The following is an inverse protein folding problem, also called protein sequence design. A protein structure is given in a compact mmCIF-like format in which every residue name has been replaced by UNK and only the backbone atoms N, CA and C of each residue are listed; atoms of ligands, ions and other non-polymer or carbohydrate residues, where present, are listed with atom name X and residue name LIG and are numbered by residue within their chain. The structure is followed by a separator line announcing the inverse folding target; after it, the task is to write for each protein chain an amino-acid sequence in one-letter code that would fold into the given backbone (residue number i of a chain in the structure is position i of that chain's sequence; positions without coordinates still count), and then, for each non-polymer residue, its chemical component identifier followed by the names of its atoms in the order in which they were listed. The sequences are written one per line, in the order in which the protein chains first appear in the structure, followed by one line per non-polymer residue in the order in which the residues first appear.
data_IF_931899131495
#
_entry.id   IF_931899131495
#
_cell.length_a   1.000
_cell.length_b   1.000
_cell.length_c   1.000
_cell.angle_alpha   90.00
_cell.angle_beta   90.00
_cell.angle_gamma   90.00
#
_symmetry.space_group_name_H-M   'P 1'
#
loop_
_entity.id
_entity.type
_entity.pdbx_description
1 polymer ?
#
# COMPACT_ATOMS: atom_id res chain seq x y z
N UNK A 1 -22.45 0.53 -14.82
CA UNK A 1 -23.68 0.23 -13.84
C UNK A 1 -23.29 0.61 -12.43
N UNK A 2 -24.11 1.73 -11.69
CA UNK A 2 -23.85 1.87 -10.06
C UNK A 2 -24.11 0.55 -9.20
N UNK A 3 -22.80 0.26 -8.42
CA UNK A 3 -23.37 -1.07 -7.55
C UNK A 3 -23.64 -0.97 -6.45
N UNK A 4 -23.81 -1.25 -4.99
CA UNK A 4 -23.50 -1.43 -3.79
C UNK A 4 -23.26 -2.77 -3.27
N UNK A 5 -22.02 -2.73 -2.36
CA UNK A 5 -21.48 -3.70 -2.18
C UNK A 5 -22.08 -4.37 -1.11
N UNK A 6 -23.42 -3.93 -0.79
CA UNK A 6 -24.44 -4.87 0.39
C UNK A 6 -25.30 -5.53 -0.65
N UNK A 7 -25.56 -4.91 -1.52
CA UNK A 7 -26.65 -5.72 -3.00
C UNK A 7 -26.09 -6.77 -3.66
N UNK A 8 -26.50 -7.84 -3.48
CA UNK A 8 -26.33 -9.04 -4.23
C UNK A 8 -26.73 -8.82 -5.73
N UNK A 9 -28.02 -8.50 -5.83
CA UNK A 9 -28.57 -7.91 -7.07
C UNK A 9 -27.86 -7.26 -8.13
N UNK A 10 -27.18 -5.87 -7.39
CA UNK A 10 -26.44 -4.76 -8.21
C UNK A 10 -25.21 -5.66 -8.75
N UNK A 11 -24.57 -6.27 -7.67
CA UNK A 11 -23.17 -7.32 -8.05
C UNK A 11 -23.51 -8.26 -9.08
N UNK A 12 -24.52 -8.97 -8.69
CA UNK A 12 -24.77 -9.90 -10.20
C UNK A 12 -24.79 -8.98 -11.20
N UNK A 13 -25.81 -8.16 -11.05
CA UNK A 13 -26.02 -7.29 -12.37
C UNK A 13 -24.54 -6.77 -13.10
N UNK A 14 -23.73 -6.47 -12.44
CA UNK A 14 -22.47 -5.72 -12.76
C UNK A 14 -21.63 -7.37 -13.30
N UNK A 15 -21.86 -7.98 -12.51
CA UNK A 15 -20.94 -9.35 -12.98
C UNK A 15 -21.37 -10.29 -14.78
N UNK A 16 -22.72 -10.33 -14.75
CA UNK A 16 -23.61 -11.38 -15.52
C UNK A 16 -22.71 -11.82 -16.58
N UNK A 17 -22.15 -11.13 -17.49
CA UNK A 17 -21.57 -11.28 -18.63
C UNK A 17 -19.82 -10.95 -18.60
N UNK A 18 -19.00 -10.92 -17.62
CA UNK A 18 -17.97 -10.97 -17.18
C UNK A 18 -17.01 -11.94 -16.96
N UNK A 19 -16.50 -12.41 -17.73
CA UNK A 19 -15.07 -13.56 -17.68
C UNK A 19 -14.18 -13.63 -16.85
N UNK A 20 -13.82 -11.89 -16.45
CA UNK A 20 -12.94 -11.70 -15.30
C UNK A 20 -13.37 -10.78 -14.55
N UNK A 21 -13.25 -11.22 -13.24
CA UNK A 21 -13.70 -10.10 -12.23
C UNK A 21 -12.22 -9.55 -11.10
N UNK A 22 -12.01 -8.48 -11.11
CA UNK A 22 -10.76 -7.40 -10.35
C UNK A 22 -10.70 -6.82 -9.41
N UNK A 23 -10.94 -7.53 -8.14
CA UNK A 23 -11.62 -7.06 -6.64
C UNK A 23 -10.09 -5.97 -6.21
N UNK A 24 -10.51 -4.63 -6.30
CA UNK A 24 -9.69 -3.76 -5.65
C UNK A 24 -10.30 -2.86 -4.92
N UNK A 25 -11.45 -3.52 -4.13
CA UNK A 25 -12.28 -2.83 -3.10
C UNK A 25 -11.42 -2.73 -1.96
N UNK A 26 -11.05 -1.55 -1.16
CA UNK A 26 -10.46 -1.44 -0.11
C UNK A 26 -10.29 -0.11 0.80
N UNK A 27 -9.83 0.46 1.62
CA UNK A 27 -9.80 1.62 2.36
C UNK A 27 -8.94 1.90 3.41
N UNK A 28 -8.13 2.77 3.77
CA UNK A 28 -7.30 2.69 4.55
C UNK A 28 -8.06 3.25 5.94
N UNK A 29 -9.12 3.39 6.06
CA UNK A 29 -9.92 3.93 7.12
C UNK A 29 -11.25 3.78 7.24
N UNK A 30 -12.03 3.41 8.19
CA UNK A 30 -13.33 2.78 8.71
C UNK A 30 -14.17 4.72 8.20
N UNK A 31 -15.02 4.08 7.50
CA UNK A 31 -16.23 5.16 7.21
C UNK A 31 -17.04 5.08 8.81
N UNK A 32 -18.34 6.20 8.67
CA UNK A 32 -19.80 6.10 9.60
C UNK A 32 -20.50 4.44 9.10
N UNK A 33 -20.31 4.62 7.89
CA UNK A 33 -21.99 3.41 7.25
C UNK A 33 -20.77 2.46 6.82
N UNK A 34 -19.42 2.17 6.76
CA UNK A 34 -18.64 0.89 5.94
C UNK A 34 -17.37 0.46 7.10
N UNK A 35 -17.65 -0.58 7.70
CA UNK A 35 -16.43 -1.14 8.26
C UNK A 35 -15.44 -1.77 7.49
N UNK A 36 -14.29 -2.50 8.76
CA UNK A 36 -13.31 -3.09 7.78
C UNK A 36 -13.64 -4.62 7.63
N UNK A 37 -14.73 -4.61 8.36
CA UNK A 37 -14.87 -6.09 8.22
C UNK A 37 -16.51 -6.14 7.34
N UNK A 38 -17.15 -5.38 7.08
CA UNK A 38 -18.16 -4.69 5.68
C UNK A 38 -17.04 -5.13 4.38
N UNK A 39 -15.91 -4.35 4.56
CA UNK A 39 -15.10 -4.12 3.17
C UNK A 39 -14.23 -4.87 3.12
N UNK A 40 -13.85 -6.14 3.94
CA UNK A 40 -12.44 -6.86 3.85
C UNK A 40 -13.16 -8.24 4.15
N UNK A 41 -13.96 -8.49 4.81
CA UNK A 41 -14.59 -10.05 5.33
C UNK A 41 -15.75 -10.25 4.06
N UNK A 42 -16.80 -9.52 4.38
CA UNK A 42 -18.09 -9.77 4.13
C UNK A 42 -18.24 -9.34 2.22
N UNK A 43 -17.60 -8.38 2.11
CA UNK A 43 -17.39 -7.63 0.85
C UNK A 43 -16.37 -8.95 -0.50
N UNK A 44 -15.46 -8.79 -0.06
CA UNK A 44 -14.94 -9.96 -0.77
C UNK A 44 -15.33 -11.49 -0.87
N UNK A 45 -16.09 -12.01 0.14
CA UNK A 45 -16.67 -12.70 0.30
C UNK A 45 -18.10 -12.96 -0.77
N UNK A 46 -18.50 -11.79 -0.59
CA UNK A 46 -19.87 -11.91 -1.47
C UNK A 46 -19.68 -11.81 -3.07
N UNK A 47 -18.81 -11.02 -3.15
CA UNK A 47 -17.95 -10.99 -4.59
C UNK A 47 -17.00 -12.70 -5.27
N UNK A 48 -16.68 -13.00 -4.01
CA UNK A 48 -16.22 -14.89 -5.22
C UNK A 48 -17.49 -15.53 -5.14
N UNK A 49 -18.30 -15.43 -4.05
CA UNK A 49 -19.65 -16.21 -4.10
C UNK A 49 -20.22 -15.69 -5.72
N UNK A 50 -20.62 -14.25 -5.64
CA UNK A 50 -21.42 -14.18 -6.62
C UNK A 50 -20.35 -14.55 -8.39
N UNK A 51 -19.69 -14.06 -8.00
CA UNK A 51 -18.49 -14.75 -9.19
C UNK A 51 -18.75 -16.16 -9.53
N UNK A 52 -19.13 -16.91 -8.45
CA UNK A 52 -18.86 -18.28 -8.91
C UNK A 52 -20.39 -18.94 -9.74
N UNK A 53 -21.59 -18.27 -8.92
CA UNK A 53 -22.65 -18.55 -9.73
C UNK A 53 -23.08 -17.37 -11.10
N UNK A 54 -22.08 -16.67 -11.21
CA UNK A 54 -22.40 -16.21 -12.59
C UNK A 54 -21.25 -16.91 -13.91
N UNK A 55 -20.33 -17.86 -13.36
CA UNK A 55 -19.59 -18.92 -14.14
C UNK A 55 -18.18 -17.72 -14.45
N UNK A 56 -18.12 -16.76 -13.77
CA UNK A 56 -17.12 -16.07 -13.71
C UNK A 56 -15.75 -17.43 -13.87
N UNK A 57 -15.00 -17.12 -15.47
CA UNK A 57 -13.17 -17.62 -15.54
C UNK A 57 -12.46 -17.79 -14.51
N UNK A 58 -12.29 -16.09 -14.27
CA UNK A 58 -10.68 -15.85 -13.22
C UNK A 58 -11.09 -14.93 -12.65
N UNK A 59 -11.38 -14.65 -11.25
CA UNK A 59 -11.50 -14.05 -10.22
C UNK A 59 -9.88 -13.49 -9.94
N UNK A 60 -9.50 -12.49 -9.55
CA UNK A 60 -8.45 -11.68 -9.45
C UNK A 60 -8.91 -10.86 -8.01
N UNK A 61 -7.94 -10.99 -6.73
CA UNK A 61 -8.28 -10.97 -5.54
C UNK A 61 -6.99 -9.58 -5.42
N UNK A 62 -6.99 -8.39 -4.53
CA UNK A 62 -5.81 -7.52 -4.37
C UNK A 62 -5.91 -7.61 -2.87
N UNK A 63 -4.92 -8.25 -2.15
CA UNK A 63 -4.99 -8.41 -0.85
C UNK A 63 -3.80 -7.49 -0.19
N UNK A 64 -2.68 -7.74 0.88
CA UNK A 64 -1.31 -7.01 1.04
C UNK A 64 -0.27 -8.08 1.63
N UNK A 65 0.80 -7.24 1.27
CA UNK A 65 1.82 -8.14 1.51
C UNK A 65 1.98 -9.10 2.93
N UNK A 66 1.79 -7.82 4.01
CA UNK A 66 2.26 -7.54 5.17
C UNK A 66 0.62 -8.44 6.26
N UNK A 67 -0.10 -9.59 5.43
CA UNK A 67 -1.39 -9.50 5.96
C UNK A 67 -0.75 -11.50 6.75
N UNK A 68 -1.83 -10.71 7.87
CA UNK A 68 -1.63 -12.42 9.06
C UNK A 68 -2.38 -12.23 9.70
N UNK A 69 -3.18 -13.29 10.13
CA UNK A 69 -4.25 -14.07 11.31
C UNK A 69 -4.24 -12.99 12.33
N UNK A 70 -2.45 -12.82 13.08
CA UNK A 70 -2.40 -12.26 14.17
C UNK A 70 -1.29 -11.49 13.70
N UNK A 71 -1.88 -9.70 13.30
CA UNK A 71 -0.70 -8.95 13.18
C UNK A 71 0.53 -8.52 14.53
N UNK A 72 1.50 -8.35 14.31
CA UNK A 72 2.42 -8.22 15.22
C UNK A 72 1.88 -6.53 15.82
N UNK A 73 1.46 -6.42 16.85
CA UNK A 73 1.21 -5.35 17.45
C UNK A 73 3.09 -4.17 18.04
N UNK A 74 2.67 -3.03 16.43
CA UNK A 74 3.53 -2.14 17.26
C UNK A 74 3.12 -1.14 17.66
N UNK A 75 2.31 -0.23 17.22
CA UNK A 75 1.72 0.66 18.04
C UNK A 75 0.31 0.69 18.24
N UNK A 76 -0.56 -0.52 17.93
CA UNK A 76 -1.59 -0.98 18.13
C UNK A 76 -1.83 -2.16 19.11
N UNK A 77 -2.15 -1.80 20.00
CA UNK A 77 -2.34 -3.32 20.79
C UNK A 77 -2.49 -4.65 20.57
N UNK A 78 -3.45 -4.18 19.84
CA UNK A 78 -4.10 -6.15 19.01
C UNK A 78 -3.51 -5.75 17.38
N UNK A 79 -2.60 -4.95 17.13
CA UNK A 79 -2.26 -4.72 15.33
C UNK A 79 -2.88 -4.67 14.49
N UNK A 80 -2.63 -4.27 13.54
CA UNK A 80 -3.69 -3.55 12.46
C UNK A 80 -4.27 -4.67 12.39
N UNK A 81 -6.15 -3.86 12.55
CA UNK A 81 -7.11 -4.42 12.44
C UNK A 81 -7.47 -5.15 10.62
N UNK A 82 -6.61 -3.80 9.57
CA UNK A 82 -6.88 -3.82 8.28
C UNK A 82 -6.25 -5.51 8.14
N UNK A 83 -5.06 -5.42 8.72
CA UNK A 83 -4.01 -6.79 7.85
C UNK A 83 -4.89 -7.88 8.38
N UNK A 84 -5.34 -8.31 9.77
CA UNK A 84 -5.70 -9.24 10.27
C UNK A 84 -7.19 -9.14 9.39
N UNK A 85 -8.15 -8.52 9.29
CA UNK A 85 -9.50 -8.57 8.02
C UNK A 85 -8.63 -9.07 6.75
N UNK A 86 -8.13 -8.31 6.22
CA UNK A 86 -7.60 -8.43 4.54
C UNK A 86 -7.14 -9.55 4.91
N UNK A 87 -6.91 -10.47 5.73
CA UNK A 87 -5.87 -12.20 5.67
C UNK A 87 -7.22 -12.88 5.87
N UNK A 88 -8.45 -13.02 6.67
CA UNK A 88 -9.10 -13.77 6.58
C UNK A 88 -10.58 -13.32 5.54
N UNK A 89 -10.80 -12.38 4.78
CA UNK A 89 -11.29 -11.69 3.54
C UNK A 89 -10.84 -12.57 2.84
N UNK A 90 -9.48 -12.69 2.08
CA UNK A 90 -8.54 -13.54 1.41
C UNK A 90 -8.66 -14.97 1.60
N UNK A 91 -8.79 -15.60 2.93
CA UNK A 91 -9.22 -16.73 3.03
C UNK A 91 -10.38 -17.06 2.82
N UNK A 92 -11.45 -16.79 2.61
CA UNK A 92 -13.28 -16.81 2.29
C UNK A 92 -13.22 -16.79 0.96
N UNK A 93 -12.42 -15.58 0.14
CA UNK A 93 -12.10 -15.14 -1.28
C UNK A 93 -11.44 -17.02 -1.73
N UNK A 94 -10.36 -17.40 -0.90
CA UNK A 94 -10.12 -18.38 -1.62
C UNK A 94 -10.38 -19.99 -1.30
N UNK A 95 -11.62 -20.23 -0.15
CA UNK A 95 -12.31 -21.36 -0.02
C UNK A 95 -13.85 -20.82 -0.89
N UNK A 96 -14.06 -19.71 -0.96
CA UNK A 96 -15.05 -19.75 -2.16
C UNK A 96 -14.64 -19.64 -3.70
N UNK A 97 -14.05 -19.64 -3.98
CA UNK A 97 -13.32 -19.60 -5.31
C UNK A 97 -11.62 -20.11 -5.45
N UNK A 98 -11.23 -21.42 -5.13
CA UNK A 98 -10.15 -21.85 -5.08
C UNK A 98 -8.93 -21.24 -6.37
N UNK A 99 -9.79 -21.73 -7.52
CA UNK A 99 -8.68 -20.81 -8.76
C UNK A 99 -8.64 -19.13 -8.62
N UNK A 100 -9.19 -18.35 -7.68
CA UNK A 100 -9.06 -17.32 -7.54
C UNK A 100 -7.58 -16.64 -7.26
N UNK A 101 -6.89 -15.68 -8.20
CA UNK A 101 -5.68 -15.15 -8.43
C UNK A 101 -5.74 -14.34 -7.29
N UNK A 102 -4.41 -14.61 -6.21
CA UNK A 102 -4.43 -13.49 -4.93
C UNK A 102 -3.00 -12.68 -5.73
N UNK A 103 -2.75 -11.06 -5.22
CA UNK A 103 -2.01 -10.34 -5.38
C UNK A 103 -1.59 -9.99 -3.96
N UNK A 104 -0.68 -10.01 -3.70
CA UNK A 104 -0.18 -9.69 -2.18
C UNK A 104 0.71 -8.25 -2.66
N UNK A 105 0.84 -6.75 -2.99
CA UNK A 105 1.12 -5.68 -2.92
C UNK A 105 2.42 -5.34 -2.04
N UNK A 106 2.94 -5.31 -2.03
CA UNK A 106 3.85 -3.96 -1.33
C UNK A 106 2.98 -2.41 -1.14
N UNK A 107 4.19 -1.35 -0.41
CA UNK A 107 3.51 -0.35 -0.49
C UNK A 107 3.73 -0.33 -2.09
N UNK A 108 2.58 0.19 -2.75
CA UNK A 108 2.61 0.47 -3.94
C UNK A 108 2.60 2.29 -4.31
N UNK A 109 3.45 2.82 -5.15
CA UNK A 109 3.83 4.11 -5.60
C UNK A 109 3.46 4.44 -6.96
N UNK A 110 3.37 5.58 -6.84
CA UNK A 110 3.29 6.15 -8.51
C UNK A 110 2.19 7.42 -8.32
N UNK A 111 2.00 7.86 -9.11
CA UNK A 111 0.91 8.93 -9.48
C UNK A 111 -0.88 8.70 -8.87
N UNK A 112 -0.89 9.59 -7.28
CA UNK A 112 -1.97 9.65 -7.16
C UNK A 112 -1.84 8.31 -5.56
N UNK A 113 -0.45 8.14 -5.25
CA UNK A 113 -0.79 7.05 -4.34
C UNK A 113 -0.71 7.86 -3.04
N UNK A 114 -0.71 6.69 -1.80
CA UNK A 114 -1.11 7.45 -0.32
C UNK A 114 0.14 6.88 0.34
N UNK A 115 0.94 6.49 -0.25
CA UNK A 115 2.65 5.80 0.25
C UNK A 115 3.31 7.74 0.71
N UNK A 116 3.74 7.60 -0.44
CA UNK A 116 4.78 9.01 -0.80
C UNK A 116 3.97 10.35 -0.92
N UNK A 117 2.64 10.25 -0.98
CA UNK A 117 1.98 11.54 -0.59
C UNK A 117 1.88 11.94 0.88
N UNK A 118 1.51 10.26 1.55
CA UNK A 118 1.54 10.55 2.99
C UNK A 118 3.25 11.46 3.66
N UNK A 119 3.63 10.77 3.26
CA UNK A 119 5.51 11.62 3.74
C UNK A 119 5.55 13.02 3.49
N UNK A 120 4.98 13.74 1.85
CA UNK A 120 4.90 14.61 1.53
C UNK A 120 3.84 15.79 1.84
N UNK A 121 2.89 15.47 2.70
CA UNK A 121 1.99 15.98 3.61
C UNK A 121 2.48 16.67 4.60
N UNK A 122 2.46 18.06 4.38
CA UNK A 122 2.45 18.76 5.69
C UNK A 122 2.12 18.17 7.01
N UNK A 123 0.72 17.90 7.38
CA UNK A 123 0.35 17.37 8.56
C UNK A 123 0.75 16.11 8.85
N UNK A 124 1.30 15.38 8.10
CA UNK A 124 2.03 14.57 8.65
C UNK A 124 2.95 13.96 9.46
N UNK A 125 3.32 15.76 9.09
CA UNK A 125 4.96 16.03 9.97
C UNK A 125 4.61 16.65 11.02
N UNK A 126 5.55 17.28 12.29
CA UNK A 126 5.89 18.04 13.45
C UNK A 126 6.62 19.21 13.25
N UNK A 127 6.31 20.16 12.57
CA UNK A 127 6.94 21.11 12.00
C UNK A 127 8.04 20.31 10.82
N UNK A 128 9.73 20.58 11.14
CA UNK A 128 10.30 19.90 9.95
C UNK A 128 10.53 18.54 10.73
N UNK A 129 10.38 18.14 11.59
CA UNK A 129 10.33 16.67 11.62
C UNK A 129 9.18 15.32 11.35
N UNK A 130 10.06 14.16 10.86
CA UNK A 130 9.33 13.23 10.90
C UNK A 130 8.75 12.07 12.02
N UNK A 131 8.12 11.73 12.35
CA UNK A 131 7.85 10.40 13.64
C UNK A 131 7.86 9.52 12.53
N UNK A 132 8.63 8.57 12.67
CA UNK A 132 8.33 7.35 12.47
C UNK A 132 8.89 6.31 13.55
N UNK A 133 8.47 5.00 13.25
CA UNK A 133 8.29 3.76 14.37
C UNK A 133 9.90 3.33 14.82
N UNK A 134 10.32 3.35 15.73
CA UNK A 134 12.33 3.66 15.93
C UNK A 134 12.84 4.13 14.99
N UNK A 135 12.47 5.64 14.42
CA UNK A 135 13.42 6.09 13.39
C UNK A 135 13.16 5.45 12.17
N UNK A 136 12.05 4.63 11.89
CA UNK A 136 12.05 4.09 10.58
C UNK A 136 13.41 2.93 10.61
N UNK A 137 14.39 2.58 11.44
CA UNK A 137 15.64 1.85 11.01
C UNK A 137 14.85 0.43 11.43
N UNK A 138 13.86 -0.32 12.37
CA UNK A 138 13.65 -1.62 12.37
C UNK A 138 12.51 -1.84 11.15
N UNK A 139 12.09 -1.25 10.07
CA UNK A 139 11.13 -1.43 9.30
C UNK A 139 12.17 -2.04 7.56
N UNK A 140 11.84 -2.77 7.27
CA UNK A 140 12.31 -2.97 5.90
C UNK A 140 10.82 -2.69 5.13
N UNK A 141 11.19 -2.43 3.96
CA UNK A 141 10.08 -2.03 2.90
C UNK A 141 10.88 -2.06 1.31
N UNK A 142 9.53 -2.76 0.59
CA UNK A 142 9.69 -3.15 -0.84
C UNK A 142 9.10 -2.70 -1.96
N UNK A 143 8.84 -1.60 -2.17
CA UNK A 143 7.74 -1.00 -2.92
C UNK A 143 8.23 -0.86 -4.01
N UNK A 144 6.22 -1.02 -4.60
CA UNK A 144 6.22 -1.70 -6.03
C UNK A 144 5.49 -0.58 -6.93
N UNK A 145 5.88 -0.24 -8.15
CA UNK A 145 5.75 0.90 -9.15
C UNK A 145 4.26 0.18 -9.61
N UNK A 146 3.11 1.50 -9.20
CA UNK A 146 1.59 1.10 -9.66
C UNK A 146 1.70 0.43 -11.02
N UNK A 147 2.26 0.57 -12.06
CA UNK A 147 2.24 0.24 -13.59
C UNK A 147 2.46 -1.01 -13.60
N UNK A 148 3.54 -1.35 -12.96
CA UNK A 148 4.07 -3.06 -12.76
C UNK A 148 3.23 -3.76 -12.31
N UNK A 149 2.70 -3.51 -11.15
CA UNK A 149 1.34 -4.42 -10.70
C UNK A 149 0.16 -4.61 -11.63
N UNK A 150 -0.01 -3.33 -12.59
CA UNK A 150 -1.17 -3.89 -13.00
C UNK A 150 -0.84 -4.41 -14.62
N UNK A 151 0.71 -4.36 -14.75
CA UNK A 151 1.22 -5.21 -15.96
C UNK A 151 1.07 -6.84 -15.62
N UNK A 152 1.26 -6.86 -14.30
CA UNK A 152 1.22 -8.19 -13.63
C UNK A 152 -0.03 -9.17 -13.88
N UNK A 153 -1.30 -8.16 -13.29
CA UNK A 153 -2.43 -8.40 -13.20
C UNK A 153 -2.75 -9.05 -14.39
N UNK A 154 -2.51 -7.94 -15.41
CA UNK A 154 -3.00 -8.58 -17.15
C UNK A 154 -2.72 -9.46 -17.51
N UNK A 155 -0.52 -9.92 -17.05
CA UNK A 155 -0.16 -11.07 -17.85
C UNK A 155 -1.13 -12.16 -16.46
N UNK A 156 -1.29 -12.08 -15.61
CA UNK A 156 -2.41 -13.38 -15.13
C UNK A 156 -3.63 -13.57 -15.38
N UNK A 157 -4.22 -12.34 -15.99
CA UNK A 157 -5.73 -12.58 -16.68
C UNK A 157 -5.30 -13.57 -18.20
N UNK A 158 -4.30 -13.26 -18.83
CA UNK A 158 -3.60 -13.84 -19.99
C UNK A 158 -3.16 -15.26 -20.08
N UNK A 159 -2.42 -15.70 -19.06
CA UNK A 159 -1.91 -17.08 -18.56
C UNK A 159 -2.82 -17.94 -17.76
N UNK A 160 -2.78 -18.59 -18.46
CA UNK A 160 -4.22 -20.02 -17.91
C UNK A 160 -3.47 -20.73 -16.40
N UNK A 161 -2.24 -20.96 -16.11
CA UNK A 161 -1.59 -21.72 -15.36
C UNK A 161 -1.27 -20.48 -13.97
N UNK A 162 -1.87 -19.52 -14.10
CA UNK A 162 -2.05 -18.55 -12.52
C UNK A 162 -3.08 -19.07 -11.46
N UNK A 163 -3.87 -19.58 -12.12
CA UNK A 163 -5.23 -20.01 -11.71
C UNK A 163 -4.95 -20.47 -9.75
N UNK A 164 -5.33 -19.95 -8.48
CA UNK A 164 -4.75 -20.13 -7.60
C UNK A 164 -3.89 -20.30 -6.69
N UNK A 165 -2.95 -19.37 -7.91
CA UNK A 165 -1.94 -18.93 -7.41
C UNK A 165 -1.88 -17.39 -6.30
N UNK A 166 -0.88 -17.69 -5.53
CA UNK A 166 -0.74 -15.90 -4.63
C UNK A 166 0.39 -15.45 -5.40
N UNK A 167 0.58 -14.16 -5.92
CA UNK A 167 1.78 -13.49 -6.32
C UNK A 167 2.02 -12.35 -5.39
N UNK A 168 3.20 -12.44 -4.86
CA UNK A 168 4.07 -11.32 -3.68
C UNK A 168 4.34 -10.55 -4.83
N UNK A 169 3.83 -9.15 -4.92
CA UNK A 169 3.81 -7.90 -6.08
C UNK A 169 5.01 -6.86 -5.18
N UNK A 170 6.38 -7.27 -5.71
CA UNK A 170 7.16 -6.48 -4.68
C UNK A 170 8.23 -5.62 -5.98
N UNK A 171 8.53 -4.59 -5.54
CA UNK A 171 9.81 -3.96 -6.41
C UNK A 171 11.00 -4.77 -6.38
N UNK A 172 11.98 -3.73 -7.43
CA UNK A 172 13.58 -4.82 -7.30
C UNK A 172 14.24 -4.74 -6.21
N UNK A 173 14.06 -3.72 -5.29
CA UNK A 173 15.18 -3.57 -3.94
C UNK A 173 14.22 -3.14 -2.58
N UNK A 174 15.13 -3.40 -1.55
CA UNK A 174 14.42 -4.00 -0.67
C UNK A 174 15.41 -2.35 0.11
N UNK A 175 14.55 -1.55 1.00
CA UNK A 175 15.09 -0.68 1.75
C UNK A 175 14.72 -0.07 2.85
N UNK A 176 15.51 0.30 3.66
CA UNK A 176 15.68 0.81 5.01
C UNK A 176 14.44 1.70 5.40
N UNK A 177 13.27 1.52 5.87
CA UNK A 177 12.33 2.53 5.85
C UNK A 177 12.66 4.18 6.46
N UNK A 178 14.10 4.22 7.01
CA UNK A 178 14.63 5.22 7.64
C UNK A 178 15.44 5.92 5.97
N UNK A 179 16.06 5.05 5.27
CA UNK A 179 17.27 5.57 4.16
C UNK A 179 15.85 6.15 3.59
N UNK A 180 14.72 5.72 3.20
CA UNK A 180 14.25 5.64 2.13
C UNK A 180 13.06 7.01 2.12
N UNK A 181 12.69 7.26 4.13
CA UNK A 181 12.10 8.96 3.88
C UNK A 181 13.18 9.48 4.20
N UNK A 182 14.41 9.34 3.80
CA UNK A 182 15.73 10.69 3.77
C UNK A 182 15.72 11.01 3.05
N UNK A 183 15.99 9.64 2.00
CA UNK A 183 15.65 10.23 0.56
C UNK A 183 14.51 10.73 0.13
N UNK A 184 13.30 10.43 -0.02
CA UNK A 184 12.33 11.73 -0.33
C UNK A 184 12.29 12.55 0.07
N UNK A 185 12.73 13.33 1.45
CA UNK A 185 13.20 14.70 1.93
C UNK A 185 14.22 15.04 1.13
N UNK A 186 15.30 14.64 0.94
CA UNK A 186 16.16 14.98 -0.47
C UNK A 186 15.96 15.01 -1.70
N UNK A 187 15.40 14.06 -2.06
CA UNK A 187 14.33 14.41 -3.29
C UNK A 187 13.32 15.72 -3.45
N UNK A 188 13.09 15.96 -2.27
CA UNK A 188 11.88 17.29 -2.05
C UNK A 188 12.65 18.21 -1.72
N UNK A 189 14.11 18.53 -1.92
CA UNK A 189 14.72 19.58 -1.57
C UNK A 189 14.84 20.21 0.09
N UNK A 190 13.60 19.13 1.10
CA UNK A 190 13.49 19.23 2.35
C UNK A 190 14.55 18.41 3.00
N UNK A 191 16.38 18.07 3.05
CA UNK A 191 16.78 17.77 3.39
C UNK A 191 17.91 18.93 4.40
N UNK A 192 18.18 17.90 5.17
CA UNK A 192 19.36 18.52 6.21
C UNK A 192 19.11 19.98 6.79
N UNK A 193 20.04 20.62 5.54
CA UNK A 193 20.04 21.62 5.19
C UNK A 193 18.30 22.80 5.19
N UNK A 194 17.56 22.25 4.98
CA UNK A 194 15.86 22.74 5.64
C UNK A 194 15.65 22.81 6.36
N UNK A 195 16.41 21.98 7.47
CA UNK A 195 16.42 21.42 9.19
C UNK A 195 15.28 20.30 9.18
N UNK A 196 15.19 19.00 8.10
CA UNK A 196 14.81 18.07 8.38
C UNK A 196 15.40 17.32 9.24
N UNK A 197 14.79 16.63 10.15
CA UNK A 197 15.00 15.55 11.24
C UNK A 197 14.08 14.39 10.98
N UNK A 198 14.10 12.92 11.30
CA UNK A 198 13.39 12.26 11.74
C UNK A 198 13.70 11.60 13.29
N UNK A 199 12.49 11.57 13.61
CA UNK A 199 12.63 11.09 14.90
C UNK A 199 12.03 9.85 15.31
N UNK A 200 11.80 9.77 16.91
CA UNK A 200 11.15 8.22 16.86
C UNK A 200 9.32 8.69 17.57
N UNK A 201 8.63 8.35 17.29
CA UNK A 201 7.31 8.47 17.32
C UNK A 201 6.93 8.32 18.88
N UNK A 202 7.51 6.93 19.00
CA UNK A 202 7.06 6.61 20.59
C UNK A 202 7.09 7.29 21.18
N UNK A 203 8.02 7.95 21.81
CA UNK A 203 8.19 9.03 23.10
C UNK A 203 7.78 10.86 22.61
N UNK A 204 6.60 10.68 21.54
CA UNK A 204 5.76 11.94 21.04
C UNK A 204 4.90 11.69 21.79
N UNK A 205 4.39 12.39 22.49
CA UNK A 205 2.91 12.59 23.07
C UNK A 205 1.90 13.35 22.32
N UNK A 206 2.63 14.68 21.68
CA UNK A 206 2.13 15.25 20.80
C UNK A 206 1.33 14.90 19.45
N UNK A 207 2.13 14.02 18.69
CA UNK A 207 1.79 13.28 17.45
C UNK A 207 0.51 12.33 17.54
N UNK A 208 0.90 11.46 19.01
CA UNK A 208 -0.17 10.48 19.09
C UNK A 208 -0.99 11.21 19.63
N UNK A 209 -1.23 12.67 20.21
CA UNK A 209 -2.34 13.61 20.36
C UNK A 209 -2.99 13.98 19.12
N UNK A 210 -2.33 14.09 18.69
CA UNK A 210 -2.67 14.50 16.87
C UNK A 210 -3.45 13.47 16.04
N UNK A 211 -2.68 12.58 15.97
CA UNK A 211 -3.33 11.21 15.21
C UNK A 211 -4.83 10.79 16.09
N UNK A 212 -4.57 10.69 16.69
CA UNK A 212 -6.12 11.10 17.77
C UNK A 212 -7.49 11.39 17.20
N UNK A 213 -6.87 12.66 17.59
CA UNK A 213 -7.83 14.22 17.08
C UNK A 213 -8.26 14.23 15.52
N UNK A 214 -7.11 13.58 14.74
CA UNK A 214 -7.24 14.22 13.30
C UNK A 214 -8.59 13.11 13.37
N UNK A 215 -8.44 11.43 13.11
CA UNK A 215 -9.08 10.58 13.28
C UNK A 215 -10.66 11.22 14.15
N UNK A 216 -10.58 11.11 14.86
CA UNK A 216 -11.93 11.79 15.86
C UNK A 216 -12.92 12.75 15.39
N UNK A 217 -12.05 14.12 14.63
CA UNK A 217 -12.51 15.61 13.84
C UNK A 217 -12.65 14.63 12.48
N UNK A 218 -11.91 14.09 11.79
CA UNK A 218 -12.44 13.93 10.23
C UNK A 218 -12.35 11.82 10.29
N UNK A 219 -13.61 11.47 10.41
CA UNK A 219 -13.83 10.14 10.18
C UNK A 219 -14.18 9.74 9.01
N UNK A 220 -14.35 10.45 8.42
CA UNK A 220 -14.50 10.03 6.69
C UNK A 220 -13.81 10.07 5.79
N UNK A 221 -12.57 11.22 6.01
CA UNK A 221 -11.02 11.38 5.31
C UNK A 221 -10.56 12.13 6.31
N UNK A 222 -9.70 10.87 7.30
CA UNK A 222 -8.51 11.63 7.81
C UNK A 222 -7.55 12.24 7.29
N UNK A 223 -6.98 13.31 7.75
CA UNK A 223 -6.39 14.48 7.10
C UNK A 223 -4.77 14.21 6.46
N UNK A 224 -4.58 14.09 5.27
CA UNK A 224 -2.97 13.57 4.96
C UNK A 224 -2.90 11.54 5.21
N UNK A 225 -3.96 11.06 5.26
CA UNK A 225 -4.33 9.56 5.53
C UNK A 225 -4.15 9.69 7.03
N UNK A 226 -3.70 10.11 7.55
CA UNK A 226 -3.20 10.30 8.83
C UNK A 226 -4.04 9.24 10.16
N UNK A 227 -3.90 8.29 10.46
CA UNK A 227 -4.62 7.26 11.03
C UNK A 227 -3.85 6.30 11.55
N UNK A 228 -3.98 5.78 12.88
CA UNK A 228 -3.33 4.74 13.51
C UNK A 228 -3.31 3.03 13.01
N UNK A 229 -4.31 3.19 12.10
CA UNK A 229 -4.29 1.71 11.24
C UNK A 229 -3.30 1.94 10.35
N UNK A 230 -2.87 3.04 9.41
CA UNK A 230 -1.87 3.39 8.31
C UNK A 230 -0.55 3.59 9.24
N UNK A 231 -0.66 4.22 10.25
CA UNK A 231 0.72 4.16 11.28
C UNK A 231 1.34 2.86 11.20
N UNK A 232 0.59 2.01 11.94
CA UNK A 232 0.78 0.65 11.73
C UNK A 232 1.45 -0.02 10.90
N UNK A 233 0.11 0.20 9.54
CA UNK A 233 0.87 -0.31 8.74
C UNK A 233 1.52 -0.57 7.91
N UNK A 234 2.52 0.85 7.74
CA UNK A 234 3.04 1.76 7.16
C UNK A 234 4.47 1.31 7.52
N UNK A 235 4.55 0.87 9.26
CA UNK A 235 6.08 0.39 9.88
C UNK A 235 6.05 -1.35 9.75
N UNK A 236 5.09 -1.64 9.44
CA UNK A 236 5.43 -3.47 9.32
C UNK A 236 6.40 -3.41 8.03
N UNK A 237 7.41 -4.25 8.56
CA UNK A 237 8.17 -5.18 7.83
C UNK A 237 7.33 -6.24 6.46
N UNK A 238 8.17 -5.70 5.23
CA UNK A 238 7.70 -6.54 4.43
C UNK A 238 8.12 -7.75 3.99
N UNK A 239 7.91 -9.03 4.12
CA UNK A 239 8.54 -9.88 3.79
C UNK A 239 7.87 -10.92 2.86
N UNK A 240 8.98 -11.52 1.63
CA UNK A 240 8.46 -12.76 0.59
C UNK A 240 8.84 -13.57 1.30
N UNK A 241 7.95 -14.77 1.39
CA UNK A 241 8.32 -16.17 2.09
C UNK A 241 8.60 -16.95 0.61
N UNK A 242 9.54 -17.86 0.93
CA UNK A 242 10.42 -18.51 -0.21
C UNK A 242 9.54 -19.49 -0.54
N UNK A 243 9.53 -19.40 -2.21
CA UNK A 243 9.09 -19.65 -3.16
C UNK A 243 7.58 -19.86 -3.73
N UNK A 244 7.31 -18.57 -3.13
CA UNK A 244 6.54 -17.80 -3.34
C UNK A 244 6.51 -17.19 -5.18
N UNK A 245 5.43 -17.27 -6.02
CA UNK A 245 6.13 -16.68 -7.04
C UNK A 245 5.72 -14.67 -7.42
N UNK A 246 6.16 -14.05 -7.91
CA UNK A 246 6.66 -12.63 -8.01
C UNK A 246 6.20 -12.18 -9.37
N UNK A 247 6.30 -10.44 -9.41
CA UNK A 247 5.57 -10.23 -10.87
C UNK A 247 6.88 -10.50 -11.60
N UNK A 248 8.30 -10.77 -11.56
CA UNK A 248 8.98 -10.85 -12.37
C UNK A 248 8.70 -12.67 -13.24
N UNK A 249 8.39 -13.49 -12.06
CA UNK A 249 7.45 -14.81 -13.06
C UNK A 249 6.66 -14.59 -13.71
N UNK A 250 5.95 -13.36 -13.66
CA UNK A 250 4.70 -12.95 -14.66
C UNK A 250 5.24 -12.50 -16.35
N UNK A 251 6.41 -12.19 -15.99
CA UNK A 251 7.63 -11.36 -17.03
C UNK A 251 7.22 -10.17 -17.47
N UNK A 252 6.81 -9.58 -15.62
CA UNK A 252 7.14 -7.95 -15.89
C UNK A 252 8.24 -7.71 -15.53
N UNK A 253 9.14 -6.67 -16.24
CA UNK A 253 10.32 -5.89 -16.28
C UNK A 253 10.13 -4.95 -14.88
N UNK A 254 10.53 -5.17 -13.75
CA UNK A 254 10.42 -4.12 -12.90
C UNK A 254 10.81 -2.95 -12.49
N UNK A 255 10.20 -2.23 -12.17
CA UNK A 255 10.26 -0.67 -12.49
C UNK A 255 11.72 0.32 -11.03
N UNK A 256 12.65 0.72 -11.73
CA UNK A 256 13.06 1.17 -10.37
C UNK A 256 12.40 2.12 -9.63
N UNK A 257 12.88 2.85 -8.40
CA UNK A 257 11.94 3.78 -7.79
C UNK A 257 12.61 4.47 -7.82
N UNK A 258 14.03 4.39 -7.80
CA UNK A 258 15.10 5.50 -7.98
C UNK A 258 14.83 6.57 -9.45
N UNK A 259 14.12 6.28 -10.72
CA UNK A 259 13.66 6.78 -11.76
C UNK A 259 12.80 7.34 -11.78
N UNK A 260 10.96 6.85 -11.20
CA UNK A 260 10.55 7.30 -11.02
C UNK A 260 10.27 8.25 -9.92
N UNK A 261 10.24 8.08 -8.36
CA UNK A 261 9.78 8.70 -7.53
C UNK A 261 10.42 10.33 -7.86
N UNK A 262 11.87 10.87 -8.13
CA UNK A 262 11.73 12.22 -8.35
C UNK A 262 10.61 13.40 -9.10
N UNK A 263 10.09 12.25 -10.14
CA UNK A 263 9.12 12.56 -11.14
C UNK A 263 7.81 12.98 -10.19
N UNK A 264 7.50 11.89 -9.65
CA UNK A 264 6.51 11.64 -8.60
C UNK A 264 6.56 12.83 -7.46
N UNK A 265 7.38 13.11 -6.82
CA UNK A 265 7.52 14.05 -5.82
C UNK A 265 7.90 15.15 -6.14
N UNK A 266 8.20 16.09 -7.62
CA UNK A 266 8.39 16.79 -7.68
C UNK A 266 7.21 18.04 -7.30
N UNK A 267 6.21 18.17 -7.13
CA UNK A 267 5.06 18.99 -7.29
C UNK A 267 5.51 19.25 -5.74
N UNK A 268 5.81 18.46 -4.71
CA UNK A 268 6.29 18.87 -3.72
C UNK A 268 7.68 19.24 -2.76
N UNK A 269 8.44 19.74 -3.94
CA UNK A 269 9.61 20.32 -3.62
C UNK A 269 9.46 21.39 -2.98
N UNK A 270 10.47 21.37 -2.35
CA UNK A 270 10.72 23.40 -1.49
C UNK A 270 11.30 24.07 -2.79
N UNK A 271 10.39 25.18 -2.87
CA UNK A 271 10.65 26.53 -4.03
C UNK A 271 10.09 25.41 -5.12
N UNK A 272 8.88 24.96 -5.72
CA UNK A 272 8.50 24.36 -6.91
C UNK A 272 7.77 24.77 -8.23
N UNK A 273 7.62 26.11 -7.61
CA UNK A 273 7.49 27.06 -8.94
C UNK A 273 8.79 28.00 -9.34
N UNK A 274 10.25 27.69 -8.78
CA UNK A 274 11.55 28.03 -9.55
C UNK A 274 11.89 27.30 -10.62
N UNK A 275 12.29 27.94 -11.33
CA UNK A 275 12.82 27.62 -13.05
C UNK A 275 14.61 27.18 -12.89
N UNK A 276 14.98 25.89 -12.35
CA UNK A 276 16.00 25.39 -12.06
C UNK A 276 16.52 25.52 -13.01
N UNK A 277 17.78 26.10 -13.01
CA UNK A 277 19.44 26.40 -14.26
C UNK A 277 20.12 24.77 -14.01
N UNK A 278 20.31 24.47 -15.32
CA UNK A 278 20.70 22.97 -15.26
C UNK A 278 22.38 22.55 -14.68
N UNK A 279 21.75 22.09 -13.38
CA UNK A 279 22.92 21.30 -12.43
C UNK A 279 23.06 22.47 -11.10
N UNK A 280 21.53 23.16 -11.27
CA UNK A 280 21.87 24.44 -10.14
C UNK A 280 21.60 23.72 -8.52
N UNK A 281 20.92 22.50 -8.86
CA UNK A 281 20.49 21.52 -7.74
C UNK A 281 21.55 20.26 -7.66
N UNK A 282 21.91 19.57 -7.10
CA UNK A 282 22.82 18.59 -6.73
C UNK A 282 21.24 17.05 -7.15
N UNK A 283 22.08 16.51 -7.66
CA UNK A 283 20.66 15.13 -7.82
C UNK A 283 21.05 14.41 -6.80
N UNK A 284 20.46 14.07 -5.69
CA UNK A 284 20.56 13.15 -4.31
C UNK A 284 20.98 11.82 -4.40
N UNK A 285 21.98 11.27 -4.59
CA UNK A 285 22.25 9.80 -4.26
C UNK A 285 21.31 9.10 -3.78
N UNK A 286 20.92 7.92 -4.51
CA UNK A 286 19.96 6.94 -4.35
C UNK A 286 20.09 6.21 -2.86
N UNK A 287 19.12 5.96 -2.56
CA UNK A 287 18.80 5.41 -0.83
C UNK A 287 19.74 3.84 -1.12
N UNK A 288 20.20 3.66 0.22
CA UNK A 288 20.79 2.30 0.33
C UNK A 288 19.48 1.48 0.22
N UNK A 289 20.45 0.07 -0.42
CA UNK A 289 19.07 -1.11 -0.27
C UNK A 289 19.74 -2.35 0.53
N UNK A 290 19.40 -2.69 0.88
CA UNK A 290 19.74 -4.27 1.56
C UNK A 290 19.61 -5.34 0.39
N UNK A 291 20.80 -5.93 -0.13
CA UNK A 291 21.03 -6.63 -1.30
C UNK A 291 20.05 -8.29 -0.53
N UNK A 292 19.23 -8.66 -1.53
CA UNK A 292 18.69 -9.73 -0.91
C UNK A 292 19.52 -11.01 -0.76
N UNK A 293 19.84 -11.04 0.32
CA UNK A 293 20.58 -12.80 0.70
C UNK A 293 19.81 -13.76 -0.16
N UNK A 294 19.87 -14.38 -0.75
CA UNK A 294 19.38 -15.88 -1.58
C UNK A 294 19.60 -16.79 -0.53
#
# INVERSE_FOLDING_TARGET
MPYDIRDDASIKKAMKYSNVVINLVGRDWETKNFKFEDIYIDGPARIARLAKECGVEKLIHVSNISVSEHPEPLLLPNGSKILRTKFIGERLVRDIFPDAVVFRPSDIYGSEDRFLRSYANLWRRQFKAVPLWRSGEATIKQPVFVSDVAAGIVAAIKNPDTAGNTYYAVGPKRYQLSELVDWFFRVMRKGPDWGYVRYDMRFDPFFKLKVTLTEKICPGWPIAGLSWEKLEKDHVTDVVPYGFPTLEDLGVNLTHMEDQVPWELKPFRANAYYDEELGEFEKPAPPKFIPTTI
#
